data_IF_132096770510
#
_entry.id   IF_132096770510
#
_cell.length_a   1.000
_cell.length_b   1.000
_cell.length_c   1.000
_cell.angle_alpha   90.00
_cell.angle_beta   90.00
_cell.angle_gamma   90.00
#
_symmetry.space_group_name_H-M   'P 1'
#
loop_
_entity.id
_entity.type
_entity.pdbx_description
1 polymer ?
#
# COMPACT_ATOMS: atom_id res chain seq x y z
N UNK A 1 21.14 -9.92 -0.17
CA UNK A 1 21.79 -10.42 -1.95
C UNK A 1 20.99 -9.29 -2.59
N UNK A 2 21.99 -8.67 -3.52
CA UNK A 2 21.18 -7.71 -5.57
C UNK A 2 20.94 -8.45 -5.82
N UNK A 3 19.52 -8.33 -6.38
CA UNK A 3 18.83 -9.04 -7.65
C UNK A 3 18.25 -7.80 -8.31
N UNK A 4 18.50 -8.16 -9.71
CA UNK A 4 17.97 -7.60 -10.92
C UNK A 4 16.74 -8.02 -10.60
N UNK A 5 15.52 -7.48 -10.01
CA UNK A 5 14.10 -7.41 -10.56
C UNK A 5 12.95 -6.71 -10.80
N UNK A 6 12.21 -7.14 -11.43
CA UNK A 6 10.94 -6.56 -11.59
C UNK A 6 10.20 -6.52 -10.45
N UNK A 7 9.53 -5.06 -10.75
CA UNK A 7 8.60 -4.90 -9.24
C UNK A 7 7.83 -5.39 -8.74
N UNK A 8 7.03 -6.62 -9.95
CA UNK A 8 6.30 -7.43 -8.97
C UNK A 8 6.77 -8.23 -8.40
N UNK A 9 8.31 -8.78 -8.86
CA UNK A 9 8.78 -9.98 -8.04
C UNK A 9 9.61 -9.10 -7.34
N UNK A 10 9.62 -8.26 -7.04
CA UNK A 10 10.12 -7.54 -5.83
C UNK A 10 9.13 -7.51 -4.71
N UNK A 11 7.99 -7.28 -5.02
CA UNK A 11 6.69 -7.62 -3.93
C UNK A 11 6.83 -9.38 -3.64
N UNK A 12 6.87 -9.98 -4.13
CA UNK A 12 6.81 -11.95 -4.65
C UNK A 12 7.53 -11.81 -3.41
N UNK A 13 9.06 -11.31 -3.41
CA UNK A 13 10.17 -11.48 -2.79
C UNK A 13 9.50 -10.83 -1.49
N UNK A 14 9.08 -9.85 -1.11
CA UNK A 14 9.05 -9.10 -0.03
C UNK A 14 7.74 -10.27 0.73
N UNK A 15 6.88 -10.31 -0.05
CA UNK A 15 5.85 -11.46 0.60
C UNK A 15 6.78 -13.09 1.39
N UNK A 16 7.42 -13.58 0.57
CA UNK A 16 8.24 -14.79 0.93
C UNK A 16 9.49 -14.43 2.77
N UNK A 17 10.13 -12.89 2.07
CA UNK A 17 10.86 -12.49 3.51
C UNK A 17 9.79 -11.88 3.90
N UNK A 18 8.81 -11.60 4.69
CA UNK A 18 7.89 -11.71 5.55
C UNK A 18 7.06 -12.83 5.96
N UNK A 19 7.78 -14.14 5.48
CA UNK A 19 6.82 -14.89 5.83
C UNK A 19 5.49 -15.84 5.45
N UNK A 20 4.91 -14.78 5.29
CA UNK A 20 3.66 -15.40 4.56
C UNK A 20 3.30 -16.70 4.17
N UNK A 21 2.09 -17.40 4.65
CA UNK A 21 1.71 -18.54 4.66
C UNK A 21 0.66 -19.21 3.36
N UNK A 22 0.03 -17.75 3.18
CA UNK A 22 -1.44 -17.67 2.06
C UNK A 22 -0.89 -16.59 1.24
N UNK A 23 -1.17 -16.92 -0.56
CA UNK A 23 -1.11 -15.94 -1.07
C UNK A 23 -2.31 -16.63 -2.29
N UNK A 24 -2.78 -15.52 -2.39
CA UNK A 24 -4.36 -15.72 -3.14
C UNK A 24 -4.58 -14.31 -4.54
N UNK A 25 -4.73 -14.54 -5.60
CA UNK A 25 -4.79 -13.97 -6.68
C UNK A 25 -6.29 -14.15 -7.29
N UNK A 26 -6.32 -13.51 -8.38
CA UNK A 26 -7.03 -13.23 -9.60
C UNK A 26 -6.45 -12.80 -10.70
N UNK A 27 -6.13 -13.57 -12.27
CA UNK A 27 -5.08 -12.71 -13.26
C UNK A 27 -5.44 -11.52 -13.82
N UNK A 28 -5.08 -10.97 -13.83
CA UNK A 28 -4.90 -9.26 -13.95
C UNK A 28 -3.56 -8.73 -13.66
N UNK A 29 -3.01 -7.90 -16.17
CA UNK A 29 -2.13 -6.70 -15.66
C UNK A 29 -2.43 -5.67 -14.79
N UNK A 30 -1.63 -5.10 -14.32
CA UNK A 30 -0.35 -5.43 -13.62
C UNK A 30 -0.05 -6.30 -12.46
N UNK A 31 -0.82 -7.13 -12.22
CA UNK A 31 -0.90 -7.92 -10.65
C UNK A 31 -0.49 -8.99 -11.55
N UNK A 32 -0.31 -10.19 -12.43
CA UNK A 32 -0.25 -11.31 -12.40
C UNK A 32 1.19 -11.87 -12.31
N UNK A 33 2.13 -11.02 -12.42
CA UNK A 33 3.57 -11.65 -12.22
C UNK A 33 3.72 -12.01 -10.68
N UNK A 34 3.36 -11.51 -9.78
CA UNK A 34 3.31 -12.11 -8.43
C UNK A 34 2.88 -13.32 -7.74
N UNK A 35 1.76 -13.56 -8.41
CA UNK A 35 1.88 -14.72 -7.96
C UNK A 35 2.15 -16.27 -9.03
N UNK A 36 2.22 -15.60 -10.60
CA UNK A 36 3.33 -16.28 -11.32
C UNK A 36 4.65 -17.08 -10.93
N UNK A 37 5.37 -16.11 -10.10
CA UNK A 37 6.80 -16.20 -9.74
C UNK A 37 6.83 -16.74 -8.55
N UNK A 38 5.32 -16.64 -7.67
CA UNK A 38 5.60 -17.35 -5.89
C UNK A 38 4.78 -19.18 -6.57
N UNK A 39 3.68 -19.21 -7.55
CA UNK A 39 3.36 -20.32 -7.86
C UNK A 39 4.47 -21.51 -8.25
N UNK A 40 5.70 -21.30 -8.83
CA UNK A 40 6.53 -22.66 -9.02
C UNK A 40 7.31 -22.94 -7.79
N UNK A 41 7.50 -21.88 -6.72
CA UNK A 41 8.21 -21.85 -5.61
C UNK A 41 7.42 -22.57 -3.78
N UNK A 42 6.32 -21.91 -4.64
CA UNK A 42 4.98 -22.86 -3.43
C UNK A 42 5.22 -24.01 -2.23
N UNK A 43 5.72 -25.08 -3.12
CA UNK A 43 6.08 -26.55 -2.63
C UNK A 43 7.50 -25.84 -1.71
N UNK A 44 8.25 -25.61 -2.36
CA UNK A 44 9.88 -25.69 -1.64
C UNK A 44 9.56 -24.38 -0.33
N UNK A 45 8.88 -23.42 -0.72
CA UNK A 45 8.72 -22.31 0.44
C UNK A 45 7.42 -22.82 1.34
N UNK A 46 6.59 -23.61 1.01
CA UNK A 46 5.83 -24.13 2.01
C UNK A 46 4.79 -22.87 1.96
N UNK A 47 4.45 -22.40 1.04
CA UNK A 47 3.29 -21.58 0.75
C UNK A 47 2.31 -21.82 -0.09
N UNK A 48 0.64 -21.73 0.56
CA UNK A 48 0.05 -22.36 -0.54
C UNK A 48 -0.34 -20.54 -1.42
N UNK A 49 -0.28 -21.17 -2.47
CA UNK A 49 -0.16 -19.95 -3.31
C UNK A 49 -1.55 -20.50 -4.40
N UNK A 50 -2.33 -19.68 -4.80
CA UNK A 50 -3.88 -20.00 -5.93
C UNK A 50 -3.89 -19.06 -6.55
N UNK A 51 -4.46 -19.68 -7.57
CA UNK A 51 -5.32 -18.32 -8.64
C UNK A 51 -7.14 -18.93 -8.39
N UNK A 52 -7.62 -17.74 -7.25
CA UNK A 52 -8.87 -18.25 -7.82
C UNK A 52 -10.11 -17.57 -8.92
N UNK A 53 -11.40 -18.29 -8.76
CA UNK A 53 -12.22 -18.54 -9.56
C UNK A 53 -12.78 -16.43 -9.50
N UNK A 54 -12.20 -15.96 -8.68
CA UNK A 54 -12.69 -14.42 -9.02
C UNK A 54 -11.89 -13.42 -7.31
N UNK A 55 -11.74 -12.61 -7.51
CA UNK A 55 -11.04 -11.50 -6.33
C UNK A 55 -11.91 -11.49 -5.46
N UNK A 56 -12.64 -11.84 -5.15
CA UNK A 56 -13.80 -11.94 -3.87
C UNK A 56 -13.48 -13.08 -3.41
N UNK A 57 -13.33 -14.31 -3.64
CA UNK A 57 -13.05 -15.74 -3.55
C UNK A 57 -11.27 -15.45 -2.79
N UNK A 58 -10.44 -15.12 -3.87
CA UNK A 58 -9.15 -14.64 -3.63
C UNK A 58 -8.79 -13.40 -2.04
N UNK A 59 -9.59 -12.85 -2.55
CA UNK A 59 -10.17 -11.89 -0.93
C UNK A 59 -10.25 -12.79 0.15
N UNK A 60 -11.48 -13.30 0.23
CA UNK A 60 -11.93 -14.30 1.29
C UNK A 60 -10.94 -15.36 1.58
N UNK A 61 -9.86 -16.37 0.84
CA UNK A 61 -9.13 -17.06 0.83
C UNK A 61 -7.99 -16.37 1.96
N UNK A 62 -7.14 -15.66 1.61
CA UNK A 62 -6.43 -14.75 2.36
C UNK A 62 -7.16 -14.45 3.53
N UNK A 63 -8.47 -13.44 3.56
CA UNK A 63 -8.80 -13.00 5.21
C UNK A 63 -8.93 -14.62 5.95
N UNK A 64 -9.26 -15.70 5.34
CA UNK A 64 -9.29 -16.86 6.39
C UNK A 64 -7.88 -17.30 6.91
N UNK A 65 -7.20 -16.92 5.97
CA UNK A 65 -5.98 -17.22 6.72
C UNK A 65 -5.09 -16.69 7.48
N UNK A 66 -5.69 -14.95 7.10
CA UNK A 66 -5.52 -14.35 8.10
C UNK A 66 -6.27 -14.17 9.57
N UNK A 67 -7.13 -15.04 9.87
CA UNK A 67 -7.91 -15.00 10.76
C UNK A 67 -7.36 -16.18 11.80
N UNK A 68 -6.76 -17.13 10.66
CA UNK A 68 -5.81 -18.29 11.51
C UNK A 68 -4.29 -17.52 12.53
N UNK A 69 -4.12 -16.52 12.79
CA UNK A 69 -2.94 -15.96 12.73
C UNK A 69 -1.62 -16.27 11.74
N UNK A 70 -2.16 -16.81 10.67
CA UNK A 70 -1.17 -16.58 9.20
C UNK A 70 -1.06 -15.32 8.67
N UNK A 71 0.04 -15.02 8.40
CA UNK A 71 0.29 -13.73 7.34
C UNK A 71 -0.32 -14.31 5.54
N UNK A 72 -0.71 -13.40 5.09
CA UNK A 72 -1.63 -13.72 3.57
C UNK A 72 -1.28 -12.40 3.12
N UNK A 73 -1.56 -12.56 1.52
CA UNK A 73 -1.52 -11.29 0.90
C UNK A 73 -2.50 -12.14 0.07
N UNK A 74 -3.32 -10.71 -0.45
CA UNK A 74 -3.75 -11.08 -1.95
C UNK A 74 -3.72 -10.10 -3.05
N UNK A 75 -3.60 -10.53 -4.50
CA UNK A 75 -3.07 -9.82 -5.45
C UNK A 75 -4.11 -9.17 -6.48
N UNK A 76 -4.54 -8.53 -6.80
CA UNK A 76 -5.74 -8.26 -8.07
C UNK A 76 -4.88 -6.59 -8.60
N UNK A 77 -5.72 -6.42 -9.64
CA UNK A 77 -5.86 -5.30 -10.02
C UNK A 77 -6.83 -4.47 -9.59
N UNK A 78 -6.91 -3.15 -9.79
CA UNK A 78 -7.58 -2.17 -9.42
C UNK A 78 -9.48 -2.41 -9.92
N UNK A 79 -9.47 -2.80 -11.00
CA UNK A 79 -10.75 -2.78 -11.15
C UNK A 79 -11.03 -4.59 -10.41
N UNK A 80 -10.14 -5.14 -10.42
CA UNK A 80 -10.90 -6.61 -9.16
C UNK A 80 -11.42 -6.34 -7.58
N UNK A 81 -10.63 -5.18 -7.70
CA UNK A 81 -10.83 -4.48 -6.10
C UNK A 81 -12.02 -3.95 -6.13
N UNK A 82 -12.79 -3.61 -6.89
CA UNK A 82 -14.51 -3.57 -7.12
C UNK A 82 -15.35 -5.00 -6.66
N UNK A 83 -14.61 -6.01 -7.73
CA UNK A 83 -15.60 -7.73 -7.04
C UNK A 83 -14.98 -8.00 -5.76
N UNK A 84 -14.03 -7.29 -5.04
CA UNK A 84 -13.49 -7.52 -3.81
C UNK A 84 -13.79 -6.58 -2.59
N UNK A 85 -14.49 -4.92 -3.42
CA UNK A 85 -15.37 -4.54 -1.95
C UNK A 85 -15.87 -4.42 -1.08
N UNK A 86 -17.11 -5.39 -1.17
CA UNK A 86 -17.61 -6.63 -0.15
C UNK A 86 -16.69 -6.80 1.20
N UNK A 87 -15.96 -7.94 0.92
CA UNK A 87 -15.26 -8.73 1.97
C UNK A 87 -13.67 -7.59 2.62
N UNK A 88 -13.70 -6.54 1.51
CA UNK A 88 -12.53 -5.89 1.70
C UNK A 88 -13.10 -5.07 2.72
N UNK A 89 -14.42 -3.78 2.32
CA UNK A 89 -14.95 -2.98 3.74
C UNK A 89 -15.36 -3.30 4.88
N UNK A 90 -15.71 -4.83 4.77
CA UNK A 90 -16.25 -5.90 5.97
C UNK A 90 -15.37 -6.01 6.53
N UNK A 91 -13.86 -6.56 6.27
CA UNK A 91 -12.31 -6.37 6.83
C UNK A 91 -11.86 -5.44 7.83
N UNK A 92 -12.11 -4.53 7.30
CA UNK A 92 -11.56 -3.14 7.84
C UNK A 92 -12.24 -3.47 9.01
N UNK A 93 -13.14 -3.16 9.27
CA UNK A 93 -13.93 -3.79 10.95
C UNK A 93 -13.88 -4.68 11.66
N UNK A 94 -14.03 -5.76 11.26
CA UNK A 94 -13.42 -7.54 11.38
C UNK A 94 -12.36 -7.10 12.14
N UNK A 95 -11.39 -6.51 11.49
CA UNK A 95 -9.47 -6.90 11.06
C UNK A 95 -9.38 -7.94 10.97
N UNK A 96 -8.06 -8.49 11.22
CA UNK A 96 -6.75 -9.46 10.86
C UNK A 96 -6.61 -10.01 12.53
N UNK A 97 -6.05 -10.98 11.53
CA UNK A 97 -5.17 -11.96 13.02
C UNK A 97 -3.88 -12.04 12.80
N UNK A 98 -3.66 -12.96 11.59
CA UNK A 98 -1.71 -12.74 10.92
C UNK A 98 -2.12 -11.64 9.69
N UNK A 99 -0.98 -10.82 9.78
CA UNK A 99 -1.18 -9.76 8.78
C UNK A 99 -1.37 -10.00 7.77
N UNK A 100 -2.25 -9.02 6.77
CA UNK A 100 -2.67 -9.05 6.10
C UNK A 100 -2.38 -8.04 4.58
N UNK A 101 -1.76 -8.08 3.60
CA UNK A 101 -1.58 -7.60 2.70
C UNK A 101 -2.41 -7.53 1.08
N UNK A 102 -3.03 -6.33 0.99
CA UNK A 102 -3.79 -6.07 -0.40
C UNK A 102 -3.17 -5.16 -1.39
N UNK A 103 -3.12 -6.08 -2.50
CA UNK A 103 -2.08 -5.65 -3.58
C UNK A 103 -2.65 -5.50 -4.28
N UNK A 104 -3.25 -3.44 -4.61
CA UNK A 104 -4.23 -3.45 -5.67
C UNK A 104 -2.93 -2.59 -6.41
N UNK A 105 -3.02 -3.50 -7.66
CA UNK A 105 -2.26 -2.96 -8.71
C UNK A 105 -2.99 -1.74 -9.71
N UNK A 106 -2.37 -0.54 -10.00
CA UNK A 106 -3.41 0.12 -10.90
C UNK A 106 -2.53 0.87 -12.03
N UNK A 107 -3.70 0.79 -12.91
CA UNK A 107 -3.31 0.56 -14.12
C UNK A 107 -3.25 2.29 -14.73
N UNK A 108 -2.30 3.10 -14.18
CA UNK A 108 -2.68 4.66 -14.81
C UNK A 108 -2.39 5.06 -16.18
N UNK A 109 -4.00 5.68 -17.32
CA UNK A 109 -4.27 5.48 -18.43
C UNK A 109 -4.58 4.40 -18.82
N UNK A 110 -5.00 3.27 -18.28
CA UNK A 110 -5.62 2.10 -18.81
C UNK A 110 -4.96 1.20 -20.16
N UNK A 111 -3.76 1.01 -19.97
CA UNK A 111 -2.55 0.39 -20.83
C UNK A 111 -3.46 -1.03 -20.83
N UNK A 112 -3.81 -1.48 -19.91
CA UNK A 112 -4.28 -2.80 -20.56
C UNK A 112 -5.56 -3.25 -19.56
N UNK A 113 -6.52 -1.95 -18.91
CA UNK A 113 -7.71 -2.10 -18.33
C UNK A 113 -8.96 -1.71 -18.72
N UNK A 114 -9.92 -1.86 -18.40
CA UNK A 114 -11.35 -1.37 -19.24
C UNK A 114 -11.84 0.11 -18.62
N UNK A 115 -10.59 0.42 -17.91
CA UNK A 115 -11.04 1.85 -17.05
C UNK A 115 -10.02 2.10 -16.22
N UNK A 116 -9.85 3.63 -15.77
CA UNK A 116 -8.82 4.27 -15.03
C UNK A 116 -9.48 4.01 -13.72
N UNK A 117 -8.82 3.26 -12.13
CA UNK A 117 -9.42 3.85 -10.76
C UNK A 117 -8.42 3.95 -10.01
N UNK A 118 -8.58 5.22 -9.58
CA UNK A 118 -7.14 5.09 -8.11
C UNK A 118 -7.51 4.18 -6.80
N UNK A 119 -7.11 3.38 -6.53
CA UNK A 119 -7.05 2.29 -5.74
C UNK A 119 -6.86 3.26 -4.19
N UNK A 120 -5.98 4.42 -3.77
CA UNK A 120 -5.63 5.31 -3.35
C UNK A 120 -7.31 5.94 -2.16
N UNK A 121 -8.28 6.06 -3.64
CA UNK A 121 -9.63 6.18 -2.79
C UNK A 121 -10.16 5.21 -2.23
N UNK A 122 -10.14 3.95 -2.71
CA UNK A 122 -10.47 2.64 -1.63
C UNK A 122 -9.50 2.64 -0.25
N UNK A 123 -8.96 2.55 -0.27
CA UNK A 123 -8.41 3.23 0.83
C UNK A 123 -8.26 3.73 2.06
N UNK A 124 -8.87 5.16 1.68
CA UNK A 124 -9.36 6.16 2.44
C UNK A 124 -10.56 5.75 2.65
N UNK A 125 -11.42 5.23 1.60
CA UNK A 125 -13.21 5.44 2.04
C UNK A 125 -12.93 3.69 3.00
N UNK A 126 -12.10 3.04 3.03
CA UNK A 126 -12.45 1.52 4.19
C UNK A 126 -11.27 2.05 5.18
N UNK A 127 -10.48 3.31 5.32
CA UNK A 127 -9.81 3.58 6.64
C UNK A 127 -8.45 2.80 7.14
N UNK A 128 -8.22 2.12 6.03
CA UNK A 128 -6.65 1.74 5.72
C UNK A 128 -5.90 1.88 5.60
N UNK A 129 -4.24 1.48 6.20
CA UNK A 129 -2.87 2.00 5.36
C UNK A 129 -2.77 1.65 3.50
N UNK A 130 -2.38 2.74 3.84
CA UNK A 130 -2.02 2.58 2.05
C UNK A 130 -0.45 2.76 1.62
N UNK A 131 0.63 1.86 1.21
CA UNK A 131 1.72 1.88 0.62
C UNK A 131 1.76 2.33 -0.96
N UNK A 132 2.39 3.45 -1.38
CA UNK A 132 2.72 3.98 -2.66
C UNK A 132 4.24 3.63 -3.28
N UNK A 133 4.74 2.62 -3.67
CA UNK A 133 5.91 2.19 -4.07
C UNK A 133 6.62 3.37 -5.37
N UNK A 134 7.60 3.86 -5.10
CA UNK A 134 8.13 4.31 -6.42
C UNK A 134 8.77 3.55 -7.24
N UNK A 135 9.46 2.45 -6.62
CA UNK A 135 10.25 1.73 -7.48
C UNK A 135 9.83 0.24 -6.88
N UNK A 136 11.13 -0.67 -7.52
CA UNK A 136 10.80 -2.44 -7.32
C UNK A 136 11.58 -2.05 -5.59
N UNK A 137 12.65 -1.25 -5.31
CA UNK A 137 12.75 -1.63 -4.40
C UNK A 137 12.14 -1.02 -2.70
N UNK A 138 11.62 0.04 -2.65
CA UNK A 138 10.04 0.35 -1.90
C UNK A 138 9.25 -0.56 -2.33
N UNK A 139 8.87 -1.05 -3.22
CA UNK A 139 7.80 -2.03 -3.18
C UNK A 139 7.99 -3.45 -2.33
N UNK A 140 9.77 -3.61 -2.94
CA UNK A 140 9.97 -5.03 -2.01
C UNK A 140 9.60 -4.31 -0.40
N UNK A 141 10.19 -3.46 0.14
CA UNK A 141 10.52 -3.02 1.50
C UNK A 141 8.93 -2.62 1.96
N UNK A 142 8.37 -1.77 1.46
CA UNK A 142 6.89 -1.68 1.69
C UNK A 142 5.92 -3.06 2.10
N UNK A 143 6.02 -3.89 1.53
CA UNK A 143 5.55 -5.55 1.36
C UNK A 143 6.37 -5.87 2.55
N UNK A 144 7.37 -5.79 2.75
CA UNK A 144 7.57 -6.18 4.66
C UNK A 144 6.93 -5.07 5.77
N UNK A 145 6.96 -4.31 5.32
CA UNK A 145 6.36 -3.15 6.30
C UNK A 145 4.88 -3.25 6.38
N UNK A 146 4.25 -3.05 5.50
CA UNK A 146 3.05 -3.67 5.45
C UNK A 146 1.99 -4.54 6.38
N UNK A 147 2.65 -6.07 5.94
CA UNK A 147 2.73 -6.65 7.00
C UNK A 147 2.69 -6.59 8.73
N UNK A 148 3.84 -5.87 8.84
CA UNK A 148 4.15 -5.70 9.75
C UNK A 148 2.69 -3.91 11.22
N UNK A 149 2.51 -3.45 9.60
CA UNK A 149 2.25 -2.41 10.04
C UNK A 149 0.21 -3.19 10.36
N UNK A 150 0.04 -4.05 9.47
CA UNK A 150 -1.39 -4.84 9.27
C UNK A 150 -1.44 -5.54 10.74
N UNK A 151 -0.47 -5.97 11.53
CA UNK A 151 -0.28 -6.75 13.23
C UNK A 151 -0.15 -5.85 14.13
N UNK A 152 0.28 -4.40 13.57
CA UNK A 152 0.55 -3.65 14.72
C UNK A 152 -1.00 -2.79 14.95
N UNK A 153 -1.42 -2.48 14.24
CA UNK A 153 -2.87 -2.18 13.96
C UNK A 153 -4.37 -3.11 13.91
N UNK A 154 -3.62 -4.59 13.51
CA UNK A 154 -4.58 -5.24 13.49
C UNK A 154 -5.66 -4.43 12.26
N UNK A 155 -5.85 -4.53 11.29
CA UNK A 155 -6.57 -4.14 10.25
C UNK A 155 -5.22 -4.57 8.95
N UNK A 156 -6.14 -4.68 7.79
CA UNK A 156 -5.76 -4.89 6.76
C UNK A 156 -4.90 -3.80 5.90
N UNK A 157 -3.49 -3.73 5.05
CA UNK A 157 -2.48 -2.60 4.15
C UNK A 157 -2.87 -2.81 3.40
N UNK A 158 -3.06 -1.67 2.80
CA UNK A 158 -3.27 -1.76 0.99
C UNK A 158 -1.94 -1.63 0.56
N UNK A 159 -1.12 -2.29 -0.45
CA UNK A 159 0.42 -2.07 -1.17
C UNK A 159 -0.41 -1.43 -2.47
N UNK A 160 0.19 -0.38 -3.45
CA UNK A 160 -0.61 0.10 -4.90
C UNK A 160 0.51 0.61 -5.14
N UNK A 161 1.24 -0.79 -6.01
CA UNK A 161 2.28 -0.06 -7.22
C UNK A 161 1.19 0.26 -8.44
N UNK A 162 1.61 0.92 -9.30
CA UNK A 162 1.72 1.49 -10.32
C UNK A 162 1.75 0.39 -11.46
N UNK A 163 1.42 0.37 -12.79
CA UNK A 163 1.98 -0.24 -13.40
C UNK A 163 3.62 -0.64 -13.78
N UNK A 164 3.71 1.23 -13.84
CA UNK A 164 5.28 1.78 -14.18
C UNK A 164 6.16 0.88 -13.17
N UNK A 165 5.46 1.13 -12.05
CA UNK A 165 6.64 0.77 -10.60
C UNK A 165 6.26 -1.43 -11.23
N UNK A 166 4.98 -1.70 -10.91
CA UNK A 166 5.17 -3.16 -11.76
C UNK A 166 6.07 -3.79 -12.54
N UNK A 167 6.08 -3.35 -13.58
CA UNK A 167 7.03 -3.63 -14.65
C UNK A 167 8.04 -2.96 -14.55
N UNK A 168 8.77 -1.97 -13.94
CA UNK A 168 10.24 -1.64 -14.14
C UNK A 168 11.00 -2.69 -13.56
N UNK A 169 12.12 -2.57 -13.94
CA UNK A 169 13.33 -3.62 -13.61
C UNK A 169 14.43 -2.46 -12.44
N UNK A 170 15.18 -3.11 -11.41
CA UNK A 170 15.71 -2.49 -10.52
C UNK A 170 16.82 -3.43 -9.91
N UNK A 171 18.18 -3.20 -9.51
CA UNK A 171 18.77 -3.82 -8.64
C UNK A 171 18.18 -3.67 -7.11
N UNK A 172 17.42 -4.97 -6.75
CA UNK A 172 16.80 -4.69 -5.35
C UNK A 172 17.81 -5.54 -4.31
N UNK A 173 18.14 -4.70 -3.51
CA UNK A 173 18.10 -5.08 -1.97
C UNK A 173 17.18 -6.46 -1.33
N UNK A 174 17.85 -7.77 -1.66
CA UNK A 174 16.74 -8.62 -0.83
C UNK A 174 17.12 -9.64 0.20
N UNK A 175 16.48 -9.77 1.11
CA UNK A 175 17.03 -10.36 2.35
C UNK A 175 16.51 -12.21 2.75
N UNK A 176 16.41 -12.78 3.30
CA UNK A 176 16.03 -14.22 3.16
C UNK A 176 14.68 -14.49 3.91
N UNK A 177 13.94 -15.44 3.93
CA UNK A 177 12.94 -15.69 4.10
C UNK A 177 12.82 -15.66 5.44
N UNK A 178 11.93 -15.54 6.30
CA UNK A 178 11.45 -15.42 8.16
C UNK A 178 10.75 -16.93 7.59
N UNK A 179 11.33 -17.68 8.96
CA UNK A 179 10.76 -18.93 9.28
C UNK A 179 9.20 -18.24 9.73
N UNK A 180 8.39 -19.20 9.49
CA UNK A 180 6.90 -19.36 9.64
C UNK A 180 6.61 -19.21 11.32
N UNK A 181 5.94 -17.97 11.47
CA UNK A 181 5.74 -18.02 12.88
C UNK A 181 4.56 -19.32 13.06
N UNK A 182 4.25 -19.77 14.28
CA UNK A 182 3.38 -21.33 15.14
C UNK A 182 2.22 -21.46 13.75
N UNK A 183 2.41 -22.65 13.56
CA UNK A 183 1.20 -22.81 13.01
C UNK A 183 -0.53 -22.53 13.27
N UNK A 184 -1.27 -22.34 11.98
CA UNK A 184 -2.55 -22.14 12.26
C UNK A 184 -3.29 -22.49 13.33
N UNK A 185 -3.79 -21.11 13.69
CA UNK A 185 -4.45 -21.47 14.86
C UNK A 185 -6.15 -20.36 14.66
N UNK A 186 -7.78 -20.95 14.81
CA UNK A 186 -8.37 -20.18 14.47
C UNK A 186 -9.12 -19.92 16.19
N UNK A 187 -9.17 -19.01 16.20
CA UNK A 187 -10.05 -18.21 17.89
C UNK A 187 -10.85 -18.19 17.41
N UNK A 188 -12.08 -18.88 18.12
CA UNK A 188 -13.45 -18.96 17.42
C UNK A 188 -14.14 -17.66 18.75
N UNK A 189 -14.20 -16.82 18.02
CA UNK A 189 -15.00 -15.23 18.42
C UNK A 189 -15.66 -14.57 17.56
N UNK A 190 -17.09 -14.70 17.65
CA UNK A 190 -18.46 -14.81 16.97
C UNK A 190 -18.49 -12.52 16.64
N UNK A 191 -18.01 -12.03 18.00
CA UNK A 191 -18.30 -10.75 18.30
C UNK A 191 -17.00 -10.16 17.16
N UNK A 192 -15.93 -10.49 16.92
CA UNK A 192 -15.38 -10.31 15.99
C UNK A 192 -14.90 -10.40 14.44
N UNK A 193 -15.68 -11.86 14.18
CA UNK A 193 -15.95 -12.41 13.13
C UNK A 193 -16.59 -12.45 12.08
N UNK A 194 -17.59 -11.72 12.85
CA UNK A 194 -19.41 -11.89 12.92
C UNK A 194 -19.98 -10.30 12.54
N UNK A 195 -20.14 -9.80 11.05
CA UNK A 195 -20.46 -8.58 10.84
C UNK A 195 -21.90 -8.30 10.84
N UNK A 196 -22.41 -8.64 12.49
CA UNK A 196 -24.06 -8.18 12.73
C UNK A 196 -24.02 -6.70 12.90
N UNK A 197 -24.78 -5.94 13.09
CA UNK A 197 -25.30 -4.64 13.49
C UNK A 197 -24.38 -4.60 15.14
N UNK A 198 -24.61 -5.30 15.83
CA UNK A 198 -24.59 -5.48 16.65
C UNK A 198 -22.50 -5.44 17.27
N UNK A 199 -22.17 -6.18 16.33
CA UNK A 199 -20.76 -6.67 16.61
C UNK A 199 -19.83 -5.18 15.43
N UNK A 200 -20.66 -4.96 14.37
CA UNK A 200 -20.35 -3.90 13.71
C UNK A 200 -20.09 -2.53 14.24
N UNK A 201 -21.00 -2.03 14.97
CA UNK A 201 -21.11 -0.09 15.79
C UNK A 201 -19.63 -0.53 16.45
N UNK A 202 -19.22 -1.62 17.46
CA UNK A 202 -18.38 -1.21 18.46
C UNK A 202 -17.00 -1.24 17.24
N UNK A 203 -16.97 -2.11 16.57
CA UNK A 203 -15.79 -2.22 15.18
C UNK A 203 -15.54 -0.59 14.55
N UNK A 204 -16.74 -0.11 14.13
CA UNK A 204 -16.55 0.61 13.43
C UNK A 204 -15.93 2.05 14.35
N UNK A 205 -16.12 2.07 15.56
CA UNK A 205 -15.55 2.94 16.79
C UNK A 205 -14.28 2.35 16.90
N UNK A 206 -13.69 1.40 17.25
CA UNK A 206 -12.64 0.66 17.29
C UNK A 206 -11.59 0.84 16.09
N UNK A 207 -12.17 0.99 14.62
CA UNK A 207 -11.19 1.89 13.45
C UNK A 207 -11.31 3.29 13.45
N UNK A 208 -11.87 3.61 13.75
CA UNK A 208 -11.72 5.13 13.74
C UNK A 208 -10.97 5.41 15.11
N UNK A 209 -10.68 5.13 16.20
CA UNK A 209 -9.81 5.20 17.48
C UNK A 209 -8.77 4.71 16.72
N UNK A 210 -8.16 4.10 15.74
CA UNK A 210 -6.82 3.67 15.11
C UNK A 210 -6.00 4.64 14.43
N UNK A 211 -6.92 5.64 13.53
CA UNK A 211 -7.01 6.18 12.68
C UNK A 211 -5.80 7.42 13.16
N UNK A 212 -5.70 8.25 14.18
CA UNK A 212 -4.66 8.63 14.85
C UNK A 212 -3.32 8.18 14.98
N UNK A 213 -3.18 6.63 15.39
CA UNK A 213 -2.04 6.04 15.86
C UNK A 213 -1.31 5.58 14.13
N UNK A 214 -2.22 4.98 13.07
CA UNK A 214 -1.65 5.18 11.79
C UNK A 214 -0.92 6.27 11.31
N UNK A 215 -1.61 7.22 11.56
CA UNK A 215 -1.30 8.83 10.67
C UNK A 215 0.28 8.94 11.45
N UNK A 216 0.38 8.77 12.69
CA UNK A 216 1.33 9.05 13.22
C UNK A 216 2.62 7.88 13.19
N UNK A 217 2.43 6.57 12.87
CA UNK A 217 3.34 5.57 12.84
C UNK A 217 3.43 5.60 11.06
N UNK A 218 2.48 6.01 10.18
CA UNK A 218 3.15 6.36 8.66
C UNK A 218 4.03 7.69 8.68
N UNK A 219 4.01 8.70 9.67
CA UNK A 219 4.71 10.09 9.38
C UNK A 219 6.19 9.86 9.85
N UNK A 220 6.62 8.73 10.73
CA UNK A 220 7.72 8.16 10.84
C UNK A 220 8.37 7.23 9.36
N UNK A 221 7.58 7.09 8.25
CA UNK A 221 8.45 6.33 7.42
C UNK A 221 9.14 7.05 6.63
N UNK A 222 10.39 6.59 6.08
CA UNK A 222 10.98 6.89 5.45
C UNK A 222 10.94 7.79 3.84
N UNK A 223 9.71 6.76 3.45
CA UNK A 223 9.00 7.30 2.15
C UNK A 223 8.00 8.37 2.46
N UNK A 224 8.13 9.21 3.14
CA UNK A 224 7.35 10.56 3.34
C UNK A 224 8.92 11.41 3.65
N UNK A 225 9.33 11.86 2.85
CA UNK A 225 10.62 12.44 2.70
C UNK A 225 11.08 14.09 2.09
N UNK A 226 11.27 14.94 3.35
CA UNK A 226 10.99 16.20 3.06
C UNK A 226 12.59 16.68 2.53
N UNK A 227 13.13 17.38 1.87
CA UNK A 227 14.34 18.04 1.28
C UNK A 227 14.12 20.04 1.19
N UNK A 228 14.18 20.78 1.91
CA UNK A 228 13.92 22.27 1.68
C UNK A 228 15.32 22.99 1.16
N UNK A 229 15.28 23.48 0.06
CA UNK A 229 16.66 23.92 -0.75
C UNK A 229 16.27 25.52 -0.86
N UNK A 230 14.73 25.91 -1.39
CA UNK A 230 14.35 26.74 -1.74
C UNK A 230 12.72 27.35 -0.98
N UNK A 231 12.43 28.78 -0.96
CA UNK A 231 10.98 28.78 -1.38
C UNK A 231 10.21 28.19 -2.66
N UNK A 232 10.58 27.76 -3.66
CA UNK A 232 9.91 26.91 -4.93
C UNK A 232 9.75 25.27 -4.30
N UNK A 233 8.63 24.80 -4.25
CA UNK A 233 8.54 23.40 -3.35
C UNK A 233 8.14 22.60 -4.70
N UNK A 234 8.26 20.95 -4.96
CA UNK A 234 7.63 20.29 -5.26
C UNK A 234 6.95 19.27 -4.49
N UNK A 235 5.35 18.89 -4.50
CA UNK A 235 5.54 17.66 -3.49
C UNK A 235 4.76 16.63 -4.75
N UNK A 236 5.50 14.94 -4.09
CA UNK A 236 5.29 14.40 -5.70
C UNK A 236 5.20 12.95 -4.64
N UNK A 237 3.60 12.16 -5.59
CA UNK A 237 4.17 10.55 -5.01
C UNK A 237 3.89 9.68 -5.39
N UNK A 238 4.40 8.35 -5.09
CA UNK A 238 4.79 7.21 -5.55
C UNK A 238 5.92 7.53 -6.96
N UNK A 239 5.50 6.71 -7.73
CA UNK A 239 6.69 6.74 -8.88
C UNK A 239 6.79 8.76 -9.74
N UNK A 240 5.87 9.30 -9.38
CA UNK A 240 6.01 10.67 -9.52
C UNK A 240 7.30 11.26 -9.25
N UNK A 241 7.40 10.82 -7.52
CA UNK A 241 8.56 11.18 -6.74
C UNK A 241 9.38 11.21 -7.09
N UNK A 242 10.18 9.84 -8.05
CA UNK A 242 11.48 9.72 -8.18
C UNK A 242 11.36 10.49 -9.81
N UNK A 243 10.31 11.10 -10.89
CA UNK A 243 10.64 11.81 -11.88
C UNK A 243 10.68 12.80 -11.29
N UNK A 244 10.48 13.61 -10.38
CA UNK A 244 10.53 14.83 -9.56
C UNK A 244 11.91 15.27 -9.47
N UNK A 245 12.13 14.12 -8.72
CA UNK A 245 14.18 14.03 -7.89
C UNK A 245 14.80 14.18 -9.60
N UNK A 246 14.84 13.42 -9.97
CA UNK A 246 15.37 13.48 -11.59
C UNK A 246 15.34 14.40 -12.18
N UNK A 247 14.09 14.83 -12.34
CA UNK A 247 13.88 16.50 -12.96
C UNK A 247 14.64 17.88 -12.21
N UNK A 248 14.60 17.68 -10.91
CA UNK A 248 15.10 18.42 -9.71
C UNK A 248 16.60 18.18 -10.42
N UNK A 249 17.64 17.00 -10.23
CA UNK A 249 18.86 17.27 -10.04
C UNK A 249 19.17 17.62 -11.68
N UNK A 250 18.57 17.59 -12.91
CA UNK A 250 19.10 18.24 -13.96
C UNK A 250 18.85 19.54 -14.23
N UNK A 251 18.25 20.38 -13.15
CA UNK A 251 17.88 21.82 -13.15
C UNK A 251 18.93 22.06 -12.98
N UNK A 252 19.50 23.83 -13.05
CA UNK A 252 20.24 24.45 -12.43
C UNK A 252 19.90 25.15 -11.19
N UNK A 253 18.51 25.52 -10.79
CA UNK A 253 17.99 26.21 -9.91
C UNK A 253 18.11 24.85 -8.79
N UNK A 254 17.80 25.57 -7.73
CA UNK A 254 17.19 25.07 -6.87
C UNK A 254 16.22 24.81 -6.34
N UNK A 255 14.84 23.33 -6.11
CA UNK A 255 14.27 23.39 -5.77
C UNK A 255 13.70 22.16 -4.69
N UNK A 256 13.09 22.81 -3.44
CA UNK A 256 12.21 21.56 -2.10
C UNK A 256 10.98 21.06 -2.89
N UNK A 257 11.97 19.61 -2.28
CA UNK A 257 10.51 18.26 -2.54
C UNK A 257 10.48 18.05 -1.17
N UNK A 258 9.03 17.66 -1.06
CA UNK A 258 8.41 16.86 -0.34
C UNK A 258 7.86 15.71 -1.44
N UNK A 259 8.30 13.95 -0.82
CA UNK A 259 7.88 12.82 -1.55
C UNK A 259 6.82 12.53 -0.45
N UNK A 260 5.39 12.23 -0.90
CA UNK A 260 4.65 11.18 -0.07
C UNK A 260 4.74 9.65 -0.63
N UNK A 261 4.60 9.14 0.31
CA UNK A 261 4.89 7.26 0.02
C UNK A 261 4.16 6.62 0.57
N UNK A 262 3.01 7.24 1.62
CA UNK A 262 1.92 6.57 2.78
C UNK A 262 0.64 7.59 2.58
N UNK A 263 -0.52 6.48 2.67
CA UNK A 263 -1.69 6.90 3.31
C UNK A 263 -2.44 6.38 4.17
N UNK A 264 -2.57 7.16 5.31
CA UNK A 264 -3.41 8.86 5.08
C UNK A 264 -2.39 9.61 5.21
N UNK A 265 -1.93 10.57 4.24
CA UNK A 265 -0.82 11.22 4.49
C UNK A 265 -1.24 12.32 5.70
N UNK A 266 0.17 12.53 6.18
CA UNK A 266 0.42 13.46 7.59
C UNK A 266 0.62 14.77 7.37
N UNK A 267 -0.71 15.57 7.78
CA UNK A 267 -1.36 17.03 8.00
C UNK A 267 -0.14 17.51 8.69
N UNK A 268 0.63 17.16 9.65
CA UNK A 268 2.16 17.69 9.93
C UNK A 268 2.89 17.89 8.86
N UNK A 269 3.25 16.75 8.33
CA UNK A 269 4.32 16.71 7.24
C UNK A 269 4.27 17.55 5.99
N UNK A 270 3.30 17.87 5.46
CA UNK A 270 2.87 18.81 4.80
C UNK A 270 3.01 19.83 4.67
N UNK A 271 2.12 20.50 6.57
CA UNK A 271 2.20 21.71 7.06
C UNK A 271 3.27 22.12 7.02
N UNK A 272 4.28 21.43 7.40
CA UNK A 272 5.83 21.74 8.16
C UNK A 272 6.93 21.95 6.74
N UNK A 273 6.34 21.66 5.40
CA UNK A 273 6.96 21.94 3.98
C UNK A 273 6.27 22.81 3.97
N UNK A 274 4.87 23.04 3.55
CA UNK A 274 4.14 24.35 3.29
C UNK A 274 4.77 26.19 3.65
N UNK A 275 5.23 25.40 5.55
CA UNK A 275 5.72 26.89 6.04
C UNK A 275 7.00 27.34 5.32
N UNK A 276 7.58 26.39 5.09
CA UNK A 276 8.86 26.46 4.08
C UNK A 276 8.90 27.18 2.61
N UNK A 277 7.84 27.45 2.11
CA UNK A 277 8.09 27.24 0.48
C UNK A 277 7.17 28.29 0.25
N UNK A 278 7.06 29.17 -0.94
CA UNK A 278 6.11 30.32 -1.42
C UNK A 278 5.31 29.79 -2.38
N UNK A 279 5.70 28.94 -3.39
CA UNK A 279 5.10 28.24 -4.00
C UNK A 279 5.38 26.45 -4.31
N UNK A 280 4.10 25.90 -4.74
CA UNK A 280 3.93 24.22 -4.72
C UNK A 280 3.35 24.11 -6.00
N UNK A 281 4.22 23.31 -6.41
CA UNK A 281 3.74 22.12 -7.94
C UNK A 281 3.73 21.11 -7.56
N UNK A 282 2.41 19.96 -7.31
CA UNK A 282 2.29 18.91 -7.08
C UNK A 282 1.96 18.04 -8.17
N UNK A 283 2.99 16.55 -8.37
CA UNK A 283 3.19 16.06 -9.21
C UNK A 283 2.53 14.58 -8.79
N UNK A 284 1.44 13.92 -9.36
CA UNK A 284 0.98 12.80 -9.24
C UNK A 284 0.51 11.75 -9.96
N UNK A 285 -0.07 10.80 -9.63
CA UNK A 285 -0.52 9.93 -11.11
C UNK A 285 -1.89 9.72 -10.62
N UNK A 286 -3.09 9.64 -11.79
CA UNK A 286 -4.39 9.34 -11.65
C UNK A 286 -4.97 10.92 -11.15
N UNK A 287 -6.06 10.21 -9.49
CA UNK A 287 -6.64 11.16 -8.92
C UNK A 287 -5.79 12.35 -8.26
N UNK A 288 -6.54 13.64 -7.92
CA UNK A 288 -5.68 14.66 -7.35
C UNK A 288 -5.88 14.77 -5.88
N UNK A 289 -5.31 13.59 -5.33
CA UNK A 289 -5.38 13.11 -3.91
C UNK A 289 -4.58 14.09 -3.14
N UNK A 290 -3.23 13.73 -3.35
CA UNK A 290 -2.24 15.09 -2.77
C UNK A 290 -2.86 16.03 -2.89
N UNK A 291 -3.08 16.23 -4.15
CA UNK A 291 -3.62 17.93 -4.37
C UNK A 291 -4.21 18.45 -3.44
N UNK A 292 -5.39 17.74 -3.66
CA UNK A 292 -6.67 18.13 -2.65
C UNK A 292 -5.93 18.34 -1.09
N UNK A 293 -5.14 17.02 -0.50
CA UNK A 293 -5.21 17.26 0.65
C UNK A 293 -3.77 18.49 1.09
N UNK A 294 -3.05 19.06 0.15
CA UNK A 294 -2.58 19.99 -0.07
C UNK A 294 -2.90 21.10 0.07
N UNK A 295 -3.85 21.63 -0.75
CA UNK A 295 -4.87 22.67 -1.01
C UNK A 295 -5.68 22.69 0.60
N UNK A 296 -5.94 22.12 1.12
CA UNK A 296 -6.54 21.78 2.63
C UNK A 296 -5.63 22.32 3.62
N UNK A 297 -4.36 21.94 3.67
CA UNK A 297 -3.33 21.71 4.24
C UNK A 297 -3.03 23.27 4.51
N UNK A 298 -2.95 23.91 3.23
CA UNK A 298 -2.38 25.25 2.91
C UNK A 298 -2.90 26.09 3.46
N UNK A 299 -4.22 26.05 3.06
CA UNK A 299 -5.55 26.50 3.76
C UNK A 299 -5.66 26.83 5.88
N UNK A 300 -4.98 26.09 6.26
CA UNK A 300 -4.53 26.39 7.51
C UNK A 300 -3.26 26.86 7.71
N UNK A 301 -2.23 26.67 7.01
CA UNK A 301 -0.67 26.27 7.21
C UNK A 301 -0.04 27.64 6.78
N UNK A 302 -0.17 27.89 5.62
CA UNK A 302 0.32 28.77 4.40
C UNK A 302 -0.58 29.10 3.94
N UNK A 303 -1.65 30.06 4.10
CA UNK A 303 -3.02 30.74 3.01
C UNK A 303 -2.18 31.51 1.86
N UNK A 304 -1.36 32.13 1.38
CA UNK A 304 -0.53 32.86 0.65
C UNK A 304 0.21 32.28 -0.28
N UNK A 305 0.69 30.79 -0.12
CA UNK A 305 1.19 29.63 -0.93
C UNK A 305 0.58 29.22 -2.23
N UNK A 306 1.18 30.15 -3.40
CA UNK A 306 0.92 29.71 -4.74
C UNK A 306 0.88 28.17 -5.07
#
# INVERSE_FOLDING_TARGET
MREYLLGNVAIAKGILEAGAGVVSGYPGTPSSEIVDYLAPLAREQGVHVEWSVNEKVAMEVAIGASWTGTRSAVTMKHVGLNVAADPFMTLAYLGVGGGMVVISADDPYCHSSQNEQDSRRYAAFARVPCLDPADPQEARDMTLRAFALSEEFGVPVMLRPTTRVSHARADVLVGTPTERLAGPQFEKNPARRVALPVHARPLHVELLNKQAGIEAALEKEAWNRSVVRSEVGVIASGISGLYAEEAIAGMEAEVSLLRIGTYPISRKVVGDFLEKVSRVLVVEEMDPIVEEFVEMVAKERNPDVE
#
